data_IF_801937470659
#
_entry.id   IF_801937470659
#
_cell.length_a   1.000
_cell.length_b   1.000
_cell.length_c   1.000
_cell.angle_alpha   90.00
_cell.angle_beta   90.00
_cell.angle_gamma   90.00
#
_symmetry.space_group_name_H-M   'P 1'
#
loop_
_entity.id
_entity.type
_entity.pdbx_description
1 polymer ?
#
# COMPACT_ATOMS: atom_id res chain seq x y z
N UNK A 1 -10.89 35.00 7.85
CA UNK A 1 -9.55 34.25 6.98
C UNK A 1 -10.33 32.80 6.62
N UNK A 2 -10.35 32.87 5.34
CA UNK A 2 -10.95 31.64 4.52
C UNK A 2 -9.71 30.67 4.29
N UNK A 3 -9.83 29.56 5.10
CA UNK A 3 -8.94 28.28 4.94
C UNK A 3 -9.42 27.66 3.59
N UNK A 4 -8.76 27.88 2.49
CA UNK A 4 -8.92 27.32 1.43
C UNK A 4 -8.34 25.93 1.58
N UNK A 5 -9.15 24.77 1.87
CA UNK A 5 -9.15 23.25 2.27
C UNK A 5 -8.05 22.98 0.47
N UNK A 6 -7.13 23.04 0.62
CA UNK A 6 -5.75 22.57 -0.28
C UNK A 6 -6.34 21.15 -0.94
N UNK A 7 -7.37 20.90 -2.21
CA UNK A 7 -6.98 19.71 -2.02
C UNK A 7 -5.85 18.87 -3.03
N UNK A 8 -5.56 19.00 -2.30
CA UNK A 8 -4.08 18.25 -3.08
C UNK A 8 -4.45 17.03 -2.51
N UNK A 9 -4.53 15.87 -3.34
CA UNK A 9 -4.62 14.57 -3.24
C UNK A 9 -3.56 14.42 -1.59
N UNK A 10 -3.79 13.58 -0.74
CA UNK A 10 -2.83 13.50 -0.15
C UNK A 10 -1.02 12.95 -0.46
N UNK A 11 -0.14 13.84 -0.05
CA UNK A 11 1.16 13.23 -0.81
C UNK A 11 1.50 12.10 -0.03
N UNK A 12 0.66 11.21 0.64
CA UNK A 12 0.34 10.02 1.82
C UNK A 12 -0.54 9.42 1.05
N UNK A 13 -0.71 9.38 -0.35
CA UNK A 13 -1.85 8.31 -0.63
C UNK A 13 -0.62 6.95 -1.28
N UNK A 14 -1.25 6.01 -0.74
CA UNK A 14 -1.09 4.30 -1.69
C UNK A 14 -0.59 4.72 -2.85
N UNK A 15 -1.04 5.44 -3.63
CA UNK A 15 -1.46 5.72 -5.16
C UNK A 15 -0.18 6.59 -5.52
N UNK A 16 0.06 7.04 -4.94
CA UNK A 16 1.45 7.88 -5.22
C UNK A 16 2.60 7.37 -4.65
N UNK A 17 2.63 6.36 -3.67
CA UNK A 17 3.75 5.61 -3.09
C UNK A 17 4.41 4.32 -3.79
N UNK A 18 3.71 3.43 -5.02
CA UNK A 18 3.77 2.40 -5.74
C UNK A 18 3.70 2.57 -6.94
N UNK A 19 4.38 2.37 -7.70
CA UNK A 19 4.51 2.58 -9.44
C UNK A 19 2.51 1.57 -10.08
N UNK A 20 2.77 2.53 -11.07
CA UNK A 20 1.29 2.07 -11.97
C UNK A 20 0.96 0.67 -12.19
N UNK A 21 2.14 0.19 -12.30
CA UNK A 21 1.46 -1.53 -12.56
C UNK A 21 1.47 -1.82 -11.31
N UNK A 22 2.11 -1.50 -10.02
CA UNK A 22 1.68 -2.66 -8.52
C UNK A 22 0.39 -1.63 -8.54
N UNK A 23 -0.37 -0.62 -8.38
CA UNK A 23 -0.96 0.25 -8.36
C UNK A 23 -2.38 -1.24 -9.14
N UNK A 24 -2.08 -1.21 -10.13
CA UNK A 24 -3.00 -1.95 -11.31
C UNK A 24 -3.20 -3.78 -10.98
N UNK A 25 -2.04 -3.77 -10.14
CA UNK A 25 -2.21 -5.15 -10.09
C UNK A 25 -2.85 -5.74 -8.71
N UNK A 26 -2.40 -4.79 -7.82
CA UNK A 26 -3.18 -4.63 -6.44
C UNK A 26 -5.12 -4.21 -6.79
N UNK A 27 -5.18 -3.72 -7.95
CA UNK A 27 -7.04 -3.42 -8.33
C UNK A 27 -6.95 -4.30 -8.69
N UNK A 28 -6.45 -4.89 -9.84
CA UNK A 28 -6.87 -6.54 -10.47
C UNK A 28 -6.90 -7.77 -9.43
N UNK A 29 -6.26 -7.66 -8.28
CA UNK A 29 -6.44 -8.90 -7.29
C UNK A 29 -7.92 -8.46 -6.83
N UNK A 30 -8.38 -7.59 -6.40
CA UNK A 30 -9.58 -7.23 -5.39
C UNK A 30 -10.40 -6.94 -6.18
N UNK A 31 -10.14 -6.62 -7.63
CA UNK A 31 -11.73 -6.45 -8.74
C UNK A 31 -11.85 -4.80 -8.60
N UNK A 32 -11.49 -4.24 -7.59
CA UNK A 32 -12.28 -2.90 -7.32
C UNK A 32 -10.93 -1.84 -7.05
N UNK A 33 -11.06 -0.07 -7.72
CA UNK A 33 -9.96 0.62 -7.65
C UNK A 33 -10.09 0.91 -6.28
N UNK A 34 -11.11 1.13 -5.43
CA UNK A 34 -11.34 1.33 -4.03
C UNK A 34 -9.93 0.86 -3.24
N UNK A 35 -9.49 -0.26 -3.47
CA UNK A 35 -8.55 -0.98 -2.30
C UNK A 35 -7.00 0.16 -2.20
N UNK A 36 -7.06 1.13 -3.89
CA UNK A 36 -5.34 1.65 -3.15
C UNK A 36 -5.66 2.69 -2.18
N UNK A 37 -7.35 3.08 -2.03
CA UNK A 37 -7.47 4.25 -0.97
C UNK A 37 -7.80 3.49 0.60
N UNK A 38 -7.70 1.96 0.73
CA UNK A 38 -7.92 1.48 2.34
C UNK A 38 -6.64 0.22 2.33
N UNK A 39 -5.58 1.21 2.23
CA UNK A 39 -4.32 0.53 3.13
C UNK A 39 -4.64 -0.65 3.89
N UNK A 40 -5.22 -0.06 5.12
CA UNK A 40 -5.69 -0.98 6.57
C UNK A 40 -5.58 -2.58 5.98
N UNK A 41 -6.67 -2.25 4.38
CA UNK A 41 -7.12 -4.09 3.86
C UNK A 41 -5.68 -4.80 3.33
N UNK A 42 -4.57 -4.12 2.99
CA UNK A 42 -3.59 -4.61 2.60
C UNK A 42 -2.46 -4.76 3.67
N UNK A 43 -2.47 -3.92 4.30
CA UNK A 43 -1.84 -4.50 6.01
C UNK A 43 -2.62 -5.93 6.54
N UNK A 44 -3.40 -5.43 6.71
CA UNK A 44 -4.08 -6.82 7.50
C UNK A 44 -4.17 -7.94 6.95
N UNK A 45 -4.30 -7.98 4.80
CA UNK A 45 -3.80 -9.27 3.90
C UNK A 45 -2.39 -9.41 4.49
N UNK A 46 -1.58 -9.09 4.55
CA UNK A 46 0.05 -10.07 5.39
C UNK A 46 1.23 -9.69 3.82
N UNK A 47 2.09 -9.49 3.80
CA UNK A 47 3.09 -9.45 3.41
C UNK A 47 2.93 -10.72 2.08
N UNK A 48 3.27 -12.21 2.87
CA UNK A 48 3.31 -13.09 2.03
C UNK A 48 1.95 -13.07 0.88
N UNK A 49 0.97 -12.91 1.13
CA UNK A 49 -0.12 -12.63 0.33
C UNK A 49 -0.26 -11.45 -0.86
N UNK A 50 0.69 -10.56 -0.45
CA UNK A 50 0.72 -9.13 -1.00
C UNK A 50 2.02 -9.78 -2.51
N UNK A 51 3.01 -10.21 -2.07
CA UNK A 51 3.81 -11.06 -2.66
C UNK A 51 3.51 -12.10 -3.59
N UNK A 52 2.56 -12.48 -3.12
CA UNK A 52 1.87 -13.53 -4.63
C UNK A 52 1.07 -12.54 -5.58
N UNK A 53 0.76 -11.59 -5.39
CA UNK A 53 0.28 -10.80 -6.18
C UNK A 53 0.99 -10.60 -7.27
N UNK A 54 -0.14 -11.32 -8.72
CA UNK A 54 1.46 -11.14 -9.97
C UNK A 54 1.82 -9.90 -9.99
N UNK A 55 3.01 -9.66 -10.86
CA UNK A 55 3.84 -8.08 -10.57
C UNK A 55 3.75 -7.67 -9.74
N UNK A 56 3.32 -7.77 -8.44
CA UNK A 56 3.93 -7.08 -7.49
C UNK A 56 5.31 -7.79 -6.77
N UNK A 57 6.97 -7.22 -7.27
CA UNK A 57 7.68 -7.86 -6.72
C UNK A 57 8.51 -6.99 -5.85
N UNK A 58 9.47 -7.77 -4.89
CA UNK A 58 10.03 -7.07 -3.83
C UNK A 58 10.69 -5.79 -3.61
N UNK A 59 10.66 -4.69 -4.24
CA UNK A 59 10.99 -3.84 -4.78
C UNK A 59 9.17 -3.07 -4.36
N UNK A 60 8.28 -3.43 -4.72
CA UNK A 60 7.02 -3.10 -4.91
C UNK A 60 6.69 -3.27 -3.56
N UNK A 61 6.87 -4.52 -2.95
CA UNK A 61 6.38 -4.94 -1.68
C UNK A 61 7.40 -3.98 -0.36
N UNK A 62 7.91 -3.79 -0.74
CA UNK A 62 9.07 -3.06 0.37
C UNK A 62 8.32 -1.42 0.29
N UNK A 63 7.72 -0.74 -0.67
CA UNK A 63 7.25 0.61 -1.34
C UNK A 63 6.48 0.48 -0.20
N UNK A 64 5.32 -0.53 -0.45
CA UNK A 64 3.82 -0.36 0.24
C UNK A 64 4.04 -1.18 1.33
N UNK A 65 4.95 -1.51 2.02
CA UNK A 65 5.44 -2.01 3.72
C UNK A 65 6.06 -0.52 4.33
N UNK A 66 6.86 -0.15 3.77
CA UNK A 66 7.24 1.31 3.68
C UNK A 66 6.37 1.94 3.99
N UNK A 67 5.42 2.06 3.23
CA UNK A 67 3.74 3.84 2.94
C UNK A 67 2.83 3.14 4.29
N UNK A 68 2.73 1.63 4.81
CA UNK A 68 1.55 1.26 5.81
C UNK A 68 2.62 1.58 7.23
N UNK A 69 3.86 1.49 7.06
CA UNK A 69 4.72 1.75 8.44
C UNK A 69 4.16 3.30 8.53
N UNK A 70 4.66 4.19 7.69
CA UNK A 70 4.72 5.48 7.52
C UNK A 70 3.32 6.24 8.36
N UNK A 71 2.61 5.48 8.21
CA UNK A 71 0.76 5.30 8.28
C UNK A 71 0.37 5.07 9.29
N UNK A 72 1.37 4.19 9.84
CA UNK A 72 0.71 3.36 11.28
C UNK A 72 -0.22 2.33 10.84
N UNK A 73 -0.46 1.63 10.05
CA UNK A 73 -1.42 0.53 9.54
C UNK A 73 -0.48 -0.78 9.50
N UNK A 74 1.00 -0.81 10.43
CA UNK A 74 1.86 -1.96 10.89
C UNK A 74 2.88 -1.44 11.45
N UNK A 75 3.02 -2.30 12.66
CA UNK A 75 3.71 -1.88 13.63
C UNK A 75 5.57 -2.00 13.41
N UNK A 76 6.02 -2.72 12.32
CA UNK A 76 6.98 -2.79 12.05
C UNK A 76 6.90 -2.98 10.54
N UNK A 77 8.25 -2.34 9.62
CA UNK A 77 8.30 -2.70 8.35
C UNK A 77 9.27 -4.47 8.66
N UNK A 78 10.17 -4.43 9.54
CA UNK A 78 10.64 -5.86 9.48
C UNK A 78 9.91 -6.95 10.08
N UNK A 79 8.84 -6.26 11.07
CA UNK A 79 7.96 -7.85 11.03
C UNK A 79 6.77 -8.05 9.93
N UNK A 80 6.30 -6.95 9.26
CA UNK A 80 5.69 -7.66 8.30
C UNK A 80 5.76 -8.05 7.45
N UNK A 81 7.39 -7.67 6.46
CA UNK A 81 7.98 -8.19 5.70
C UNK A 81 9.18 -9.48 5.83
N UNK A 82 9.04 -9.81 7.38
CA UNK A 82 9.49 -11.03 7.91
C UNK A 82 8.06 -12.40 7.54
N UNK A 83 8.80 -12.95 6.70
CA UNK A 83 7.97 -14.25 5.96
C UNK A 83 7.91 -15.65 7.71
N UNK A 84 6.46 -15.23 7.74
CA UNK A 84 6.13 -16.22 9.15
C UNK A 84 6.31 -17.54 8.06
N UNK A 85 7.40 -18.42 8.38
CA UNK A 85 8.43 -19.57 8.33
C UNK A 85 7.56 -20.54 9.28
#
# INVERSE_FOLDING_TARGET
>A
MSSAKTNLPPANSLRAAISPTARKALVSFWGNEEIINKPEIIAELGADNVARINRIGNKSLFKIAEFLNSQGYINSLHDWLAKEK
#
